data_IF_147414860513
#
_entry.id   IF_147414860513
#
_cell.length_a   1.000
_cell.length_b   1.000
_cell.length_c   1.000
_cell.angle_alpha   90.00
_cell.angle_beta   90.00
_cell.angle_gamma   90.00
#
_symmetry.space_group_name_H-M   'P 1'
#
loop_
_entity.id
_entity.type
_entity.pdbx_description
1 polymer ?
#
# COMPACT_ATOMS: atom_id res chain seq x y z
N UNK A 1 -31.70 0.69 8.04
CA UNK A 1 -31.01 1.71 7.28
C UNK A 1 -32.08 3.10 6.72
N UNK A 2 -33.56 3.28 6.29
CA UNK A 2 -34.21 4.26 5.79
C UNK A 2 -34.80 5.01 7.10
N UNK A 3 -35.28 4.08 8.02
CA UNK A 3 -34.94 4.47 9.56
C UNK A 3 -34.20 5.30 10.44
N UNK A 4 -33.26 4.96 9.95
CA UNK A 4 -31.60 5.46 10.66
C UNK A 4 -31.55 7.03 9.95
N UNK A 5 -31.29 6.98 8.84
CA UNK A 5 -31.46 8.19 8.08
C UNK A 5 -32.14 9.18 7.65
N UNK A 6 -33.98 9.01 8.48
CA UNK A 6 -34.85 9.96 8.97
C UNK A 6 -34.34 10.10 10.13
N UNK A 7 -33.86 9.83 11.11
CA UNK A 7 -33.34 10.28 12.41
C UNK A 7 -32.19 11.17 12.35
N UNK A 8 -31.15 10.77 11.56
CA UNK A 8 -30.49 11.94 11.09
C UNK A 8 -30.72 13.21 10.76
N UNK A 9 -31.52 13.03 9.71
CA UNK A 9 -32.25 14.07 9.05
C UNK A 9 -32.98 14.95 10.31
N UNK A 10 -33.37 14.66 11.09
CA UNK A 10 -34.14 15.15 12.15
C UNK A 10 -33.54 15.00 13.28
N UNK A 11 -32.45 15.10 13.26
CA UNK A 11 -31.26 15.12 14.27
C UNK A 11 -31.66 14.67 15.64
N UNK A 12 -32.15 13.35 15.31
CA UNK A 12 -32.87 12.75 16.61
C UNK A 12 -31.80 11.31 17.02
N UNK A 13 -31.54 11.26 17.90
CA UNK A 13 -31.10 10.27 18.52
C UNK A 13 -29.15 9.41 18.46
N UNK A 14 -28.82 11.13 17.68
CA UNK A 14 -27.14 11.27 17.07
C UNK A 14 -26.00 9.91 17.86
N UNK A 15 -26.10 10.48 19.02
CA UNK A 15 -25.14 9.10 19.67
C UNK A 15 -25.20 7.69 19.45
N UNK A 16 -26.51 7.13 19.49
CA UNK A 16 -26.87 5.57 19.45
C UNK A 16 -26.38 5.37 17.82
N UNK A 17 -26.77 6.01 17.31
CA UNK A 17 -26.52 6.15 15.63
C UNK A 17 -24.88 5.81 15.45
N UNK A 18 -23.85 7.38 15.98
CA UNK A 18 -22.79 7.11 16.02
C UNK A 18 -21.96 5.82 16.56
N UNK A 19 -22.26 5.92 17.88
CA UNK A 19 -22.31 4.47 18.39
C UNK A 19 -22.04 3.23 17.94
N UNK A 20 -23.20 2.91 16.92
CA UNK A 20 -23.87 1.93 16.33
C UNK A 20 -22.50 2.16 14.80
N UNK A 21 -22.44 2.94 14.40
CA UNK A 21 -21.50 3.36 13.27
C UNK A 21 -19.67 3.06 13.61
N UNK A 22 -19.58 3.34 15.04
CA UNK A 22 -18.58 2.84 15.53
C UNK A 22 -18.37 1.74 15.41
N UNK A 23 -18.94 0.94 16.21
CA UNK A 23 -19.05 -0.70 16.58
C UNK A 23 -18.61 -1.28 14.98
N UNK A 24 -19.95 -0.87 14.31
CA UNK A 24 -19.03 -1.46 12.85
C UNK A 24 -17.63 -1.38 11.96
N UNK A 25 -17.27 0.17 12.12
CA UNK A 25 -15.78 0.46 11.69
C UNK A 25 -14.72 -0.52 12.87
N UNK A 26 -15.35 -0.70 14.11
CA UNK A 26 -13.97 -1.57 14.82
C UNK A 26 -14.61 -3.40 14.20
N UNK A 27 -15.83 -3.22 13.86
CA UNK A 27 -16.03 -4.75 13.34
C UNK A 27 -15.66 -5.19 11.94
N UNK A 28 -15.93 -4.60 10.73
CA UNK A 28 -15.90 -4.45 9.58
C UNK A 28 -15.15 -3.68 8.90
N UNK A 29 -14.28 -3.06 9.86
CA UNK A 29 -13.14 -2.29 9.50
C UNK A 29 -13.31 -0.60 8.61
N UNK A 30 -12.61 -0.15 8.19
CA UNK A 30 -13.07 1.54 7.54
C UNK A 30 -13.91 1.48 6.23
N UNK A 31 -14.19 0.70 6.05
CA UNK A 31 -14.79 0.75 4.57
C UNK A 31 -16.43 -0.38 4.74
N UNK A 32 -16.87 -0.66 5.75
CA UNK A 32 -18.08 -0.73 5.68
C UNK A 32 -19.21 0.21 5.15
N UNK A 33 -19.91 -0.31 3.95
CA UNK A 33 -20.61 0.21 3.30
C UNK A 33 -21.59 1.07 4.04
N UNK A 34 -22.56 -0.02 4.85
CA UNK A 34 -23.44 0.96 5.83
C UNK A 34 -22.97 2.06 6.83
N UNK A 35 -21.34 1.39 7.23
CA UNK A 35 -21.10 2.75 8.18
C UNK A 35 -21.14 4.01 7.42
N UNK A 36 -19.81 3.80 5.92
CA UNK A 36 -19.94 4.94 5.36
C UNK A 36 -20.73 5.97 5.06
N UNK A 37 -22.39 5.06 5.04
CA UNK A 37 -23.27 6.11 4.22
C UNK A 37 -24.20 6.79 5.34
N UNK A 38 -23.98 6.27 7.16
CA UNK A 38 -24.16 6.82 8.33
C UNK A 38 -23.30 8.15 8.56
N UNK A 39 -22.29 7.97 8.14
CA UNK A 39 -21.49 9.23 8.77
C UNK A 39 -21.33 10.03 7.34
N UNK A 40 -22.17 9.76 6.19
CA UNK A 40 -22.25 10.22 5.08
C UNK A 40 -23.49 11.56 5.23
N UNK A 41 -24.50 10.84 5.94
CA UNK A 41 -25.64 11.57 6.57
C UNK A 41 -25.45 12.37 7.45
N UNK A 42 -24.62 11.29 8.55
CA UNK A 42 -24.65 12.72 9.76
C UNK A 42 -23.17 13.76 9.29
N UNK A 43 -22.87 13.82 8.40
CA UNK A 43 -22.20 15.21 7.87
C UNK A 43 -22.95 16.09 7.32
N UNK A 44 -23.44 15.64 6.30
CA UNK A 44 -24.53 16.56 5.48
C UNK A 44 -25.74 16.92 6.22
N UNK A 45 -25.77 16.45 7.39
CA UNK A 45 -27.72 17.01 8.09
C UNK A 45 -27.39 17.09 9.48
N UNK A 46 -26.42 16.65 10.32
CA UNK A 46 -25.95 17.43 11.38
C UNK A 46 -24.60 17.69 11.65
N UNK A 47 -23.68 18.72 10.77
CA UNK A 47 -22.38 18.99 10.94
C UNK A 47 -21.66 19.25 12.20
N UNK A 48 -22.11 20.45 12.53
CA UNK A 48 -21.87 20.78 14.52
C UNK A 48 -21.43 19.33 14.87
N UNK A 49 -22.59 18.09 14.92
CA UNK A 49 -22.86 16.42 15.96
C UNK A 49 -21.13 16.15 14.80
N UNK A 50 -21.05 15.97 13.78
CA UNK A 50 -20.16 15.52 13.42
C UNK A 50 -18.52 15.64 13.23
N UNK A 51 -18.60 17.22 13.37
CA UNK A 51 -17.05 18.11 13.41
C UNK A 51 -16.83 17.50 15.06
N UNK A 52 -17.40 17.40 15.96
CA UNK A 52 -17.28 17.19 17.32
C UNK A 52 -16.93 15.53 17.54
N UNK A 53 -16.93 14.58 16.55
CA UNK A 53 -16.85 13.54 16.32
C UNK A 53 -15.77 12.86 15.51
N UNK A 54 -15.40 13.86 14.72
CA UNK A 54 -14.60 13.58 13.20
C UNK A 54 -13.64 12.92 13.82
N UNK A 55 -12.47 13.86 14.61
CA UNK A 55 -11.42 13.19 15.10
C UNK A 55 -11.31 11.88 15.39
N UNK A 56 -12.15 11.53 16.40
CA UNK A 56 -12.27 9.67 16.66
C UNK A 56 -13.00 8.92 15.08
N UNK A 57 -13.51 9.24 14.78
CA UNK A 57 -13.42 8.63 13.07
C UNK A 57 -12.39 8.60 12.68
N UNK A 58 -11.59 9.76 12.41
CA UNK A 58 -10.33 9.41 11.23
C UNK A 58 -9.29 9.08 12.12
N UNK A 59 -9.07 8.97 13.58
CA UNK A 59 -8.30 8.08 14.51
C UNK A 59 -8.74 6.88 14.11
N UNK A 60 -9.87 5.96 14.43
CA UNK A 60 -10.60 4.48 13.90
C UNK A 60 -10.26 3.94 12.86
N UNK A 61 -10.14 4.58 11.55
CA UNK A 61 -10.06 4.64 10.35
C UNK A 61 -8.69 4.89 10.00
N UNK A 62 -7.30 5.02 10.87
CA UNK A 62 -6.26 4.82 10.61
C UNK A 62 -5.57 5.79 9.71
N UNK A 63 -6.86 7.26 9.58
CA UNK A 63 -5.88 8.31 9.11
C UNK A 63 -6.10 9.56 9.84
N UNK A 64 -5.36 9.27 10.99
CA UNK A 64 -5.35 10.08 11.97
C UNK A 64 -4.32 11.30 11.66
N UNK A 65 -3.12 11.06 10.61
CA UNK A 65 -2.24 12.09 10.47
C UNK A 65 -2.68 13.27 9.76
N UNK A 66 -3.83 13.29 9.13
CA UNK A 66 -5.25 14.27 8.27
C UNK A 66 -5.63 15.47 9.69
N UNK A 67 -5.22 15.08 10.89
CA UNK A 67 -6.08 15.88 12.22
C UNK A 67 -5.20 16.41 12.48
N UNK A 68 -5.67 17.41 12.85
CA UNK A 68 -4.97 19.24 13.29
C UNK A 68 -4.80 19.04 14.19
N UNK A 69 -5.51 18.13 15.66
CA UNK A 69 -5.05 18.72 17.19
C UNK A 69 -5.86 17.20 18.05
N UNK A 70 -4.96 16.79 18.85
CA UNK A 70 -6.08 15.24 19.53
C UNK A 70 -6.31 15.66 20.88
N UNK A 71 -7.49 15.42 21.09
CA UNK A 71 -8.21 16.15 21.74
C UNK A 71 -8.86 15.28 23.08
N UNK A 72 -8.83 13.96 22.71
CA UNK A 72 -9.16 12.90 23.23
C UNK A 72 -7.57 12.08 23.73
N UNK A 73 -7.83 11.06 24.90
CA UNK A 73 -6.71 10.60 25.48
C UNK A 73 -6.58 9.35 23.93
N UNK A 74 -7.55 8.72 23.73
CA UNK A 74 -6.87 7.88 22.49
C UNK A 74 -6.61 8.37 21.31
N UNK A 75 -6.81 9.57 21.05
CA UNK A 75 -6.28 10.24 19.79
C UNK A 75 -4.73 10.77 19.95
N UNK A 76 -4.61 11.43 21.47
CA UNK A 76 -3.29 11.39 21.74
C UNK A 76 -2.09 10.21 21.75
N UNK A 77 -3.04 9.24 22.03
CA UNK A 77 -1.87 7.62 21.65
C UNK A 77 -2.11 7.36 20.38
N UNK A 78 -3.03 7.58 19.33
CA UNK A 78 -2.77 7.52 17.69
C UNK A 78 -1.34 8.78 17.07
N UNK A 79 -1.64 9.87 17.89
CA UNK A 79 -0.83 10.80 17.28
C UNK A 79 0.74 10.41 17.79
N UNK A 80 0.74 9.97 19.16
CA UNK A 80 2.21 9.97 19.40
C UNK A 80 2.86 8.56 18.46
N UNK A 81 1.59 7.40 18.10
CA UNK A 81 2.00 6.71 16.99
C UNK A 81 2.54 7.03 15.74
N UNK A 82 1.74 8.10 15.54
CA UNK A 82 1.76 8.58 13.91
C UNK A 82 3.39 9.11 13.74
N UNK A 83 3.31 9.69 15.14
CA UNK A 83 4.78 10.58 15.60
C UNK A 83 5.84 9.68 15.00
N UNK A 84 5.86 8.25 16.12
CA UNK A 84 6.83 7.56 16.15
C UNK A 84 7.03 6.78 14.94
N UNK A 85 5.92 6.53 14.03
CA UNK A 85 6.15 6.14 12.29
C UNK A 85 6.85 7.39 11.35
N UNK A 86 6.57 8.54 11.77
CA UNK A 86 7.35 9.83 11.13
C UNK A 86 8.80 9.61 11.46
N UNK A 87 9.17 9.71 12.85
CA UNK A 87 10.50 9.51 13.42
C UNK A 87 11.37 8.35 12.96
N UNK A 88 10.86 7.44 12.86
CA UNK A 88 11.07 6.17 12.41
C UNK A 88 11.57 5.86 10.45
N UNK A 89 10.62 6.43 9.96
CA UNK A 89 10.66 6.38 8.26
C UNK A 89 10.99 7.37 7.58
N UNK A 90 10.71 8.18 8.52
CA UNK A 90 11.02 10.06 7.83
C UNK A 90 9.34 10.47 7.19
N UNK A 91 8.65 9.96 7.09
CA UNK A 91 7.33 9.84 6.32
C UNK A 91 6.27 9.47 7.39
N UNK A 92 4.62 10.24 6.45
CA UNK A 92 3.83 9.91 7.00
C UNK A 92 3.23 8.39 6.69
N UNK A 93 3.12 7.52 7.23
CA UNK A 93 2.70 6.13 6.75
C UNK A 93 1.79 6.08 7.75
N UNK A 94 1.07 5.41 6.90
CA UNK A 94 -0.43 4.49 7.42
C UNK A 94 -0.13 2.91 8.89
N UNK A 95 -0.33 2.91 9.60
CA UNK A 95 -0.03 1.84 10.43
C UNK A 95 0.25 0.30 9.98
N UNK A 96 -0.76 0.79 8.34
CA UNK A 96 -0.36 -0.96 7.87
C UNK A 96 0.35 -0.77 6.86
N UNK A 97 1.48 0.23 6.28
CA UNK A 97 2.36 1.05 5.68
C UNK A 97 3.64 0.53 6.13
N UNK A 98 3.55 1.09 7.64
CA UNK A 98 4.89 0.84 8.57
C UNK A 98 4.84 -0.69 8.63
N UNK A 99 4.09 -0.87 9.10
CA UNK A 99 3.64 -2.35 9.43
C UNK A 99 4.62 -3.65 8.47
N UNK A 100 4.03 -3.40 7.33
CA UNK A 100 4.74 -3.75 5.96
C UNK A 100 5.79 -3.64 5.65
N UNK A 101 6.37 -2.38 5.90
CA UNK A 101 7.79 -1.82 6.13
C UNK A 101 8.50 -2.58 7.00
N UNK A 102 8.53 -3.19 8.64
CA UNK A 102 9.03 -3.68 9.28
C UNK A 102 9.01 -4.86 8.97
N UNK A 103 7.90 -5.76 8.48
CA UNK A 103 8.14 -6.75 8.10
C UNK A 103 9.49 -6.87 7.30
N UNK A 104 8.91 -6.28 6.51
CA UNK A 104 10.38 -6.30 4.74
C UNK A 104 12.05 -6.66 5.36
N UNK A 105 11.93 -5.77 6.19
CA UNK A 105 13.25 -5.21 6.68
C UNK A 105 13.29 -6.59 7.78
N UNK A 106 12.73 -7.27 8.84
CA UNK A 106 12.51 -8.67 9.70
C UNK A 106 13.35 -9.63 8.80
N UNK A 107 12.73 -9.70 7.81
CA UNK A 107 12.44 -10.96 6.84
C UNK A 107 13.51 -10.98 5.41
N UNK A 108 14.00 -11.95 4.88
CA UNK A 108 14.77 -12.37 3.91
C UNK A 108 13.92 -12.10 2.41
N UNK A 109 12.71 -12.83 3.08
CA UNK A 109 11.80 -12.91 1.47
C UNK A 109 10.50 -11.92 2.10
N UNK A 110 9.68 -11.95 1.53
CA UNK A 110 8.58 -10.78 2.25
C UNK A 110 7.17 -10.82 1.06
N UNK A 111 5.95 -11.61 1.27
CA UNK A 111 4.65 -11.44 0.26
C UNK A 111 3.96 -10.45 1.07
N UNK A 112 2.99 -9.82 0.31
CA UNK A 112 1.84 -9.20 1.37
C UNK A 112 0.95 -8.72 0.47
N UNK A 113 -0.36 -9.09 0.59
CA UNK A 113 -1.99 -8.89 -0.15
C UNK A 113 -2.25 -7.84 0.54
N UNK A 114 -2.66 -6.58 -0.36
CA UNK A 114 -3.18 -5.24 0.54
C UNK A 114 -4.28 -4.90 -0.58
N UNK A 115 -5.01 -4.25 -0.61
CA UNK A 115 -6.05 -3.38 -1.76
C UNK A 115 -5.25 -2.39 -2.41
N UNK A 116 -5.49 -1.70 -4.01
CA UNK A 116 -4.74 -1.04 -4.27
C UNK A 116 -4.51 0.34 -4.23
N UNK A 117 -5.67 0.63 -3.08
CA UNK A 117 -5.61 2.14 -2.70
C UNK A 117 -4.44 2.15 -1.11
N UNK A 118 -3.95 0.91 -1.02
CA UNK A 118 -3.09 0.79 1.04
C UNK A 118 -2.13 1.80 0.61
N UNK A 119 -1.93 2.27 -0.73
CA UNK A 119 -0.28 2.35 -0.99
C UNK A 119 0.75 1.62 -1.18
N UNK A 120 0.67 0.69 -1.81
CA UNK A 120 1.87 -0.53 -2.14
C UNK A 120 2.95 0.13 -3.00
N UNK A 121 2.63 1.06 -3.52
CA UNK A 121 3.79 1.69 -4.23
C UNK A 121 4.58 2.85 -3.62
N UNK A 122 3.60 3.33 -2.72
CA UNK A 122 4.73 4.09 -1.26
C UNK A 122 5.43 3.01 -0.85
N UNK A 123 5.69 1.93 0.03
CA UNK A 123 5.87 1.14 0.80
C UNK A 123 7.13 0.64 -0.57
N UNK A 124 6.90 0.48 -1.90
CA UNK A 124 8.13 0.27 -2.76
C UNK A 124 8.87 0.94 -3.39
N UNK A 125 8.53 2.40 -3.17
CA UNK A 125 8.95 4.00 -3.45
C UNK A 125 10.50 4.05 -2.43
N UNK A 126 9.72 3.83 -0.81
CA UNK A 126 10.31 4.13 0.12
C UNK A 126 11.81 2.89 -0.14
N UNK A 127 11.45 1.61 -0.36
CA UNK A 127 12.68 0.65 -0.73
C UNK A 127 13.52 1.25 -1.50
N UNK A 128 13.46 1.38 -2.65
CA UNK A 128 14.39 2.43 -3.76
C UNK A 128 14.59 3.47 -3.00
N UNK A 129 14.33 4.15 -2.38
CA UNK A 129 14.68 5.25 -1.55
C UNK A 129 16.08 5.33 -0.92
N UNK A 130 15.60 4.02 -0.05
CA UNK A 130 16.49 3.91 1.45
C UNK A 130 17.51 2.94 0.88
N UNK A 131 17.60 1.94 -0.11
CA UNK A 131 18.30 1.46 -0.30
C UNK A 131 19.44 1.80 -0.94
N UNK A 132 20.85 0.89 -0.48
CA UNK A 132 22.39 1.33 -0.49
C UNK A 132 23.18 0.51 -1.99
N UNK A 133 22.18 -0.63 -2.52
CA UNK A 133 22.69 -1.19 -3.47
C UNK A 133 21.86 -1.03 -4.48
N UNK A 134 21.88 -1.85 -5.61
CA UNK A 134 20.82 -1.96 -6.59
C UNK A 134 19.70 -2.23 -6.45
N UNK A 135 18.72 -2.27 -7.06
CA UNK A 135 17.10 -2.41 -6.77
C UNK A 135 16.62 -2.93 -8.44
N UNK A 136 15.98 -3.78 -8.55
CA UNK A 136 14.89 -3.79 -9.58
C UNK A 136 13.49 -3.90 -8.96
N UNK A 137 12.78 -3.13 -9.64
CA UNK A 137 11.01 -3.63 -9.89
C UNK A 137 10.46 -4.13 -11.23
N UNK A 138 10.03 -5.19 -11.06
CA UNK A 138 9.17 -6.51 -11.73
C UNK A 138 7.80 -5.55 -11.97
N UNK A 139 7.69 -5.28 -12.73
CA UNK A 139 6.42 -4.87 -13.50
C UNK A 139 5.61 -5.49 -14.37
N UNK A 140 4.07 -5.92 -14.50
CA UNK A 140 3.44 -6.42 -15.27
C UNK A 140 3.13 -5.38 -16.99
N UNK A 141 3.68 -4.18 -16.90
CA UNK A 141 3.24 -3.43 -17.94
C UNK A 141 4.48 -2.66 -18.04
N UNK A 142 4.22 -2.16 -19.64
CA UNK A 142 4.88 -0.92 -20.06
C UNK A 142 5.09 0.55 -19.58
N UNK A 143 3.07 0.67 -19.56
CA UNK A 143 2.59 1.79 -19.05
C UNK A 143 2.89 2.03 -17.39
N UNK A 144 2.48 0.62 -16.45
CA UNK A 144 3.53 0.85 -15.12
C UNK A 144 4.78 1.10 -15.07
N UNK A 145 5.77 0.86 -16.20
CA UNK A 145 7.11 1.14 -15.88
C UNK A 145 7.37 3.00 -16.32
N UNK A 146 6.68 3.41 -17.17
CA UNK A 146 6.60 4.54 -17.13
C UNK A 146 6.15 5.56 -15.57
N UNK A 147 4.82 5.41 -15.22
CA UNK A 147 4.50 5.49 -13.73
C UNK A 147 5.40 5.35 -12.93
N UNK A 148 5.92 4.18 -12.88
CA UNK A 148 7.09 4.17 -11.83
C UNK A 148 8.62 4.96 -12.13
N UNK A 149 8.71 5.13 -13.93
CA UNK A 149 10.10 5.70 -13.80
C UNK A 149 9.84 7.27 -13.50
N UNK A 150 8.56 7.95 -14.13
CA UNK A 150 8.35 9.08 -13.61
C UNK A 150 8.39 9.53 -11.82
N UNK A 151 7.83 8.61 -11.00
CA UNK A 151 7.63 8.79 -9.50
C UNK A 151 8.82 8.72 -9.05
N UNK A 152 9.63 7.79 -9.63
CA UNK A 152 11.45 7.93 -9.32
C UNK A 152 12.12 8.48 -9.42
N UNK A 153 12.35 9.01 -10.54
CA UNK A 153 12.79 10.34 -10.89
C UNK A 153 12.70 11.78 -10.05
N UNK A 154 11.43 11.79 -9.66
CA UNK A 154 11.13 13.03 -8.99
C UNK A 154 11.48 12.82 -7.23
N UNK A 155 11.32 11.46 -7.02
CA UNK A 155 12.11 11.19 -5.71
C UNK A 155 13.41 11.00 -5.67
N UNK A 156 13.95 11.05 -6.32
CA UNK A 156 15.40 10.58 -6.08
C UNK A 156 16.05 11.74 -7.27
N UNK A 157 16.71 12.91 -6.16
CA UNK A 157 17.32 14.23 -6.64
C UNK A 157 19.25 13.79 -6.89
N UNK A 158 19.39 12.19 -6.07
CA UNK A 158 20.88 11.93 -6.16
C UNK A 158 21.11 11.50 -7.70
N UNK A 159 21.69 12.54 -8.48
CA UNK A 159 22.38 12.44 -9.84
C UNK A 159 23.30 10.85 -9.83
N UNK A 160 23.77 10.50 -8.83
CA UNK A 160 24.79 9.69 -8.92
C UNK A 160 24.13 8.37 -8.66
N UNK A 161 22.70 7.87 -8.58
CA UNK A 161 21.66 6.96 -8.96
C UNK A 161 21.16 6.56 -10.46
N UNK A 162 21.51 6.02 -10.97
CA UNK A 162 20.83 5.81 -12.69
C UNK A 162 19.42 5.20 -12.43
N UNK A 163 18.64 5.56 -12.96
CA UNK A 163 16.96 4.79 -13.08
C UNK A 163 17.01 4.15 -15.05
N UNK A 164 16.90 2.91 -14.77
CA UNK A 164 16.96 2.47 -16.12
C UNK A 164 15.66 1.35 -16.10
N UNK A 165 15.24 1.69 -17.48
CA UNK A 165 14.10 0.70 -18.07
C UNK A 165 14.35 -0.14 -18.76
N UNK A 166 15.34 -0.47 -18.87
CA UNK A 166 16.35 -1.84 -19.79
C UNK A 166 17.88 -2.25 -18.66
N UNK A 167 18.21 -3.36 -19.21
CA UNK A 167 19.66 -3.43 -18.31
C UNK A 167 20.62 -3.05 -19.09
N UNK A 168 21.34 -2.02 -18.64
CA UNK A 168 22.43 -1.39 -19.58
C UNK A 168 23.70 -1.18 -18.65
N UNK A 169 24.65 -2.11 -19.02
CA UNK A 169 26.04 -1.76 -18.04
C UNK A 169 26.98 -1.50 -18.44
N UNK A 170 27.08 -0.60 -19.23
CA UNK A 170 27.85 0.63 -19.35
C UNK A 170 27.20 1.92 -19.03
N UNK A 171 26.32 1.79 -18.46
CA UNK A 171 25.86 3.03 -17.96
C UNK A 171 26.13 3.05 -16.46
N UNK A 172 25.65 1.24 -15.51
CA UNK A 172 25.93 1.27 -14.43
C UNK A 172 27.33 1.68 -13.93
N UNK A 173 28.51 1.64 -14.62
CA UNK A 173 30.22 1.30 -13.97
C UNK A 173 29.89 3.03 -13.79
N UNK A 174 29.45 3.78 -13.71
CA UNK A 174 29.70 5.53 -13.23
C UNK A 174 28.85 5.58 -11.96
N UNK A 175 27.51 4.69 -11.73
CA UNK A 175 26.84 5.63 -10.89
C UNK A 175 27.32 4.95 -9.21
N UNK A 176 26.66 5.01 -8.49
CA UNK A 176 26.89 4.34 -6.69
C UNK A 176 25.77 3.24 -6.81
N UNK A 177 25.11 3.18 -7.70
CA UNK A 177 23.58 2.33 -7.52
C UNK A 177 22.54 2.58 -8.66
N UNK A 178 22.14 1.39 -9.22
CA UNK A 178 20.88 1.80 -10.15
C UNK A 178 19.71 1.11 -9.69
N UNK A 179 18.62 1.40 -10.33
CA UNK A 179 17.37 1.50 -10.08
C UNK A 179 16.93 0.84 -11.49
N UNK A 180 16.49 -0.57 -11.21
CA UNK A 180 16.25 -0.99 -12.58
C UNK A 180 14.68 -0.95 -12.66
N UNK A 181 13.46 -0.69 -14.01
CA UNK A 181 12.49 -0.29 -13.74
C UNK A 181 11.98 -1.71 -15.09
N UNK A 182 11.52 -2.69 -14.81
CA UNK A 182 11.45 -3.73 -15.89
C UNK A 182 10.21 -4.46 -15.87
N UNK A 183 9.75 -5.03 -17.09
CA UNK A 183 9.03 -5.92 -17.32
C UNK A 183 9.73 -7.45 -16.92
N UNK A 184 8.90 -8.80 -16.64
CA UNK A 184 9.13 -10.04 -16.34
C UNK A 184 10.69 -10.09 -17.61
N UNK A 185 9.82 -10.00 -19.01
CA UNK A 185 10.87 -10.44 -20.36
C UNK A 185 11.81 -9.57 -20.23
N UNK A 186 11.84 -8.28 -19.70
CA UNK A 186 13.34 -7.58 -19.54
C UNK A 186 14.37 -8.20 -18.37
N UNK A 187 13.56 -8.17 -17.48
CA UNK A 187 14.37 -8.82 -15.91
C UNK A 187 15.69 -10.04 -16.57
N UNK A 188 15.11 -11.07 -17.61
CA UNK A 188 16.05 -11.83 -18.16
C UNK A 188 17.32 -11.42 -18.41
N UNK A 189 17.60 -10.39 -18.74
CA UNK A 189 19.27 -9.36 -19.44
C UNK A 189 19.63 -9.45 -18.00
N UNK A 190 19.31 -9.29 -16.78
CA UNK A 190 19.96 -9.14 -15.45
C UNK A 190 20.77 -10.55 -15.52
N UNK A 191 20.40 -11.50 -15.65
CA UNK A 191 21.23 -12.99 -15.25
C UNK A 191 22.29 -13.25 -16.01
N UNK A 192 22.41 -12.17 -16.99
CA UNK A 192 23.69 -12.43 -18.46
C UNK A 192 25.12 -11.19 -17.52
N UNK A 193 24.21 -10.30 -16.30
CA UNK A 193 25.05 -9.59 -15.71
C UNK A 193 25.18 -9.95 -14.52
N UNK A 194 25.12 -10.82 -13.52
CA UNK A 194 25.09 -11.25 -12.28
C UNK A 194 26.22 -10.75 -11.74
N UNK A 195 27.54 -11.17 -11.89
CA UNK A 195 28.83 -11.28 -11.41
C UNK A 195 28.86 -9.52 -11.55
N UNK A 196 28.28 -8.06 -12.19
CA UNK A 196 28.17 -7.00 -12.29
C UNK A 196 27.30 -6.35 -11.06
N UNK A 197 26.28 -6.70 -11.18
CA UNK A 197 24.65 -6.28 -10.35
C UNK A 197 25.35 -6.92 -8.52
N UNK A 198 25.13 -5.84 -7.51
CA UNK A 198 24.62 -6.15 -6.26
C UNK A 198 23.29 -5.30 -6.08
N UNK A 199 22.45 -6.78 -6.31
CA UNK A 199 21.03 -6.71 -6.04
C UNK A 199 20.42 -6.53 -4.46
N UNK A 200 20.22 -5.31 -3.89
CA UNK A 200 19.51 -5.05 -2.36
C UNK A 200 18.19 -5.61 -2.64
N UNK A 201 17.26 -5.34 -3.22
CA UNK A 201 16.03 -5.86 -3.35
C UNK A 201 15.97 -6.14 -4.63
N UNK A 202 14.72 -7.16 -5.14
CA UNK A 202 13.92 -7.50 -6.49
C UNK A 202 12.23 -7.17 -6.01
N UNK A 203 11.68 -6.34 -6.19
CA UNK A 203 10.55 -5.78 -6.02
C UNK A 203 9.39 -6.26 -6.92
N UNK A 204 8.56 -7.12 -6.58
CA UNK A 204 7.56 -7.86 -7.48
C UNK A 204 6.31 -6.70 -7.28
N UNK A 205 6.34 -5.96 -8.26
CA UNK A 205 4.31 -5.74 -8.63
C UNK A 205 3.40 -6.19 -8.98
N UNK A 206 2.07 -6.18 -8.62
CA UNK A 206 1.00 -7.26 -9.58
C UNK A 206 1.59 -8.57 -9.36
N UNK A 207 1.90 -9.06 -8.20
CA UNK A 207 2.39 -10.28 -8.70
C UNK A 207 1.41 -11.54 -8.55
N UNK A 208 0.43 -11.03 -8.34
CA UNK A 208 -1.02 -12.21 -8.97
C UNK A 208 -0.93 -12.79 -10.75
N UNK A 209 -0.10 -12.00 -11.29
CA UNK A 209 0.42 -12.48 -12.46
C UNK A 209 1.21 -13.75 -12.57
N UNK A 210 1.59 -14.20 -11.76
CA UNK A 210 2.18 -15.74 -10.94
C UNK A 210 0.66 -16.51 -11.15
N UNK A 211 -0.41 -16.02 -10.69
CA UNK A 211 -1.94 -17.28 -10.78
C UNK A 211 -2.23 -17.25 -12.26
N UNK A 212 -1.62 -16.78 -13.24
CA UNK A 212 -1.92 -16.79 -14.15
C UNK A 212 -1.75 -17.94 -14.94
N UNK A 213 -3.21 -18.40 -15.73
CA UNK A 213 -2.78 -19.81 -16.36
C UNK A 213 -2.62 -19.80 -17.50
N UNK A 214 -1.37 -19.04 -17.76
CA UNK A 214 -0.78 -18.36 -18.99
C UNK A 214 0.63 -18.84 -19.22
N UNK A 215 1.19 -18.93 -20.28
CA UNK A 215 2.73 -18.62 -20.48
C UNK A 215 3.51 -17.50 -19.90
N UNK A 216 3.15 -16.45 -19.56
CA UNK A 216 3.09 -14.98 -19.09
C UNK A 216 3.32 -15.25 -17.85
N UNK A 217 2.84 -16.09 -16.98
CA UNK A 217 2.78 -16.77 -15.50
C UNK A 217 3.65 -17.12 -15.11
N UNK A 218 3.86 -18.21 -15.93
CA UNK A 218 5.15 -19.23 -16.07
C UNK A 218 6.56 -18.95 -16.11
N UNK A 219 6.10 -17.72 -16.95
CA UNK A 219 7.35 -17.05 -17.61
C UNK A 219 7.93 -16.05 -15.96
N UNK A 220 7.15 -15.46 -15.28
CA UNK A 220 6.93 -14.78 -14.41
C UNK A 220 7.50 -15.61 -13.21
N UNK A 221 7.15 -17.04 -12.90
CA UNK A 221 7.66 -18.05 -11.68
C UNK A 221 8.91 -18.47 -11.97
N UNK A 222 9.72 -18.13 -13.36
CA UNK A 222 10.83 -18.60 -14.12
C UNK A 222 12.01 -17.10 -13.75
N UNK A 223 11.36 -16.34 -13.72
CA UNK A 223 12.32 -15.05 -13.30
C UNK A 223 12.26 -14.81 -12.23
N UNK A 224 11.13 -15.20 -11.00
CA UNK A 224 11.69 -15.45 -9.36
C UNK A 224 12.46 -16.98 -8.82
N UNK A 225 12.90 -17.64 -9.77
CA UNK A 225 13.62 -18.98 -9.06
C UNK A 225 15.02 -18.55 -9.98
N UNK A 226 15.17 -17.64 -11.08
CA UNK A 226 16.18 -17.48 -11.43
C UNK A 226 16.63 -16.45 -10.26
N UNK A 227 16.14 -15.34 -10.16
CA UNK A 227 16.40 -14.48 -9.01
C UNK A 227 17.11 -15.17 -7.85
N UNK A 228 16.28 -15.67 -7.14
CA UNK A 228 16.79 -16.61 -5.99
C UNK A 228 18.25 -17.70 -6.46
N UNK A 229 18.51 -17.99 -7.24
CA UNK A 229 19.38 -19.05 -7.71
C UNK A 229 21.05 -17.94 -8.42
N UNK A 230 20.63 -16.99 -9.18
CA UNK A 230 21.15 -15.82 -9.21
C UNK A 230 22.17 -14.66 -8.31
N UNK A 231 21.32 -14.39 -7.59
CA UNK A 231 21.42 -13.32 -6.61
C UNK A 231 20.78 -13.67 -5.11
N UNK A 232 21.06 -14.71 -4.37
CA UNK A 232 20.68 -15.22 -3.16
C UNK A 232 20.53 -14.38 -1.86
N UNK A 233 21.39 -13.15 -1.81
CA UNK A 233 21.78 -12.27 -1.00
C UNK A 233 20.74 -11.06 -1.23
N UNK A 234 19.34 -11.68 -2.37
CA UNK A 234 18.99 -10.45 -2.69
C UNK A 234 17.49 -10.80 -1.92
N UNK A 235 17.10 -9.51 -1.57
CA UNK A 235 15.34 -9.70 -0.95
C UNK A 235 14.31 -9.75 -1.83
N UNK A 236 13.16 -10.40 -1.89
CA UNK A 236 12.10 -10.62 -2.89
C UNK A 236 10.77 -10.25 -2.02
N UNK A 237 10.63 -9.27 -2.41
CA UNK A 237 9.33 -8.73 -2.20
C UNK A 237 7.99 -8.62 -2.94
N UNK A 238 6.82 -9.35 -2.98
CA UNK A 238 6.07 -9.29 -3.62
C UNK A 238 4.57 -8.83 -3.09
N UNK A 239 4.07 -8.03 -3.85
CA UNK A 239 2.99 -7.25 -3.64
C UNK A 239 1.55 -7.78 -4.41
N UNK A 240 0.59 -8.24 -3.94
CA UNK A 240 -0.34 -8.64 -4.46
C UNK A 240 -1.69 -8.02 -3.93
N UNK A 241 -2.92 -7.58 -5.14
CA UNK A 241 -3.95 -7.00 -4.56
C UNK A 241 -4.89 -8.22 -4.04
N UNK A 242 -5.53 -7.57 -3.03
CA UNK A 242 -6.83 -8.74 -3.04
C UNK A 242 -6.89 -10.45 -2.95
N UNK A 243 -5.90 -10.65 -2.58
CA UNK A 243 -5.29 -12.59 -2.35
C UNK A 243 -5.25 -12.75 -0.67
N UNK A 244 -6.17 -13.55 -0.44
CA UNK A 244 -6.62 -13.96 1.20
C UNK A 244 -4.89 -14.80 1.53
N UNK A 245 -4.46 -15.31 0.43
CA UNK A 245 -3.14 -16.07 1.02
C UNK A 245 -1.82 -16.17 0.20
N UNK A 246 -1.36 -14.96 0.56
CA UNK A 246 -0.08 -14.25 0.13
C UNK A 246 1.13 -15.06 0.08
N UNK A 247 0.91 -16.40 1.24
CA UNK A 247 1.95 -16.76 1.40
C UNK A 247 2.08 -17.80 -0.19
N UNK A 248 1.30 -18.17 -0.68
CA UNK A 248 1.13 -19.21 -1.52
C UNK A 248 1.69 -19.02 -2.52
N UNK A 249 2.46 -17.43 -3.09
CA UNK A 249 3.47 -17.07 -3.21
C UNK A 249 4.93 -17.47 -3.49
N UNK A 250 5.67 -17.41 -1.95
CA UNK A 250 6.31 -18.08 -1.44
C UNK A 250 6.46 -19.61 -1.36
N UNK A 251 5.40 -20.38 -1.28
CA UNK A 251 5.67 -21.62 -1.39
C UNK A 251 5.65 -22.19 -2.86
N UNK A 252 4.93 -21.66 -3.94
CA UNK A 252 5.32 -22.32 -4.76
C UNK A 252 6.76 -21.57 -5.26
N UNK A 253 7.41 -20.73 -5.10
CA UNK A 253 8.77 -20.93 -5.61
C UNK A 253 9.74 -21.08 -5.09
N UNK A 254 9.44 -22.32 -3.66
CA UNK A 254 10.14 -22.69 -2.53
C UNK A 254 11.25 -21.97 -1.90
N UNK A 255 10.61 -20.79 -1.57
CA UNK A 255 11.18 -19.82 -0.57
C UNK A 255 11.54 -20.39 0.38
N UNK A 256 12.68 -20.34 1.62
CA UNK A 256 12.78 -20.94 2.91
C UNK A 256 11.00 -20.32 3.94
N UNK A 257 10.95 -21.41 4.90
CA UNK A 257 10.12 -20.71 5.56
C UNK A 257 10.26 -20.17 7.00
N UNK A 258 12.17 -20.30 7.51
CA UNK A 258 12.08 -19.71 8.24
C UNK A 258 12.58 -18.55 7.75
N UNK A 259 12.96 -18.22 6.71
CA UNK A 259 13.59 -16.81 5.80
C UNK A 259 12.35 -15.94 5.52
N UNK A 260 10.67 -16.66 5.08
CA UNK A 260 9.92 -15.60 4.39
C UNK A 260 8.47 -15.62 5.14
N UNK A 261 8.31 -14.56 4.96
CA UNK A 261 6.67 -14.04 5.93
C UNK A 261 5.76 -13.83 4.93
N UNK A 262 4.74 -13.67 4.66
CA UNK A 262 3.27 -13.68 4.19
C UNK A 262 2.58 -12.61 5.30
N UNK A 263 1.86 -11.63 4.95
CA UNK A 263 0.74 -10.58 5.67
C UNK A 263 -0.09 -10.37 4.28
N UNK A 264 -1.40 -10.88 4.91
CA UNK A 264 -2.78 -10.47 4.48
C UNK A 264 -3.24 -9.41 5.24
N UNK A 265 -3.47 -8.73 4.53
CA UNK A 265 -4.46 -7.03 4.73
C UNK A 265 -5.87 -6.97 3.76
N UNK A 266 -6.55 -7.65 4.97
CA UNK A 266 -8.58 -8.04 4.13
C UNK A 266 -9.03 -6.29 3.93
N UNK A 267 -8.74 -5.77 4.94
CA UNK A 267 -9.92 -4.00 5.21
C UNK A 267 -9.59 -3.45 4.09
N UNK A 268 -10.30 -3.00 3.29
CA UNK A 268 -10.06 -1.88 1.68
C UNK A 268 -10.14 -0.58 2.47
N UNK A 269 -8.96 -0.51 1.94
CA UNK A 269 -9.02 1.26 2.30
C UNK A 269 -9.15 2.36 1.21
N UNK A 270 -10.12 2.15 0.03
CA UNK A 270 -10.56 2.70 -1.42
C UNK A 270 -11.88 3.27 -0.48
N UNK A 271 -12.57 4.34 0.08
CA UNK A 271 -13.34 4.62 -0.07
C UNK A 271 -14.68 4.47 -0.90
N UNK A 272 -15.78 4.21 -0.46
CA UNK A 272 -16.71 4.11 -1.95
C UNK A 272 -17.20 5.63 -1.60
N UNK A 273 -17.46 6.41 -3.32
CA UNK A 273 -18.40 7.98 -3.17
C UNK A 273 -19.88 7.36 -3.12
N UNK A 274 -20.34 7.70 -2.27
CA UNK A 274 -21.98 7.37 -1.60
C UNK A 274 -22.53 8.71 -2.44
N UNK A 275 -22.89 8.53 -3.11
CA UNK A 275 -24.58 9.63 -3.41
C UNK A 275 -25.69 9.21 -3.05
N UNK A 276 -26.10 10.67 -2.17
CA UNK A 276 -27.69 10.66 -1.84
C UNK A 276 -28.29 11.77 -2.71
N UNK A 277 -29.56 11.21 -3.42
CA UNK A 277 -30.22 11.84 -3.92
C UNK A 277 -31.75 12.19 -3.57
N UNK A 278 -32.23 13.86 -3.29
CA UNK A 278 -33.88 13.79 -2.97
C UNK A 278 -34.72 14.01 -4.72
N UNK A 279 -34.21 14.26 -5.32
CA UNK A 279 -35.02 14.33 -6.89
C UNK A 279 -34.51 15.89 -7.27
N UNK A 280 -33.86 16.75 -6.78
CA UNK A 280 -33.20 18.03 -7.11
C UNK A 280 -32.35 17.92 -6.82
N UNK A 281 -31.44 17.56 -5.90
CA UNK A 281 -29.60 17.27 -5.53
C UNK A 281 -29.28 16.28 -5.28
N UNK A 282 -28.05 16.02 -5.45
CA UNK A 282 -27.14 15.31 -4.89
C UNK A 282 -25.97 15.81 -3.97
N UNK A 283 -25.85 15.01 -3.21
CA UNK A 283 -24.78 14.90 -2.24
C UNK A 283 -23.46 13.60 -2.12
N UNK A 284 -22.33 14.28 -2.51
CA UNK A 284 -21.43 12.69 -2.69
C UNK A 284 -20.54 13.33 -1.28
N UNK A 285 -20.04 11.84 -0.85
CA UNK A 285 -19.12 11.62 0.98
C UNK A 285 -18.41 10.58 0.03
N UNK A 286 -17.30 11.23 0.17
CA UNK A 286 -15.87 10.35 -0.01
C UNK A 286 -14.60 10.79 0.89
N UNK A 287 -13.79 9.90 1.29
CA UNK A 287 -13.00 10.17 1.84
C UNK A 287 -11.75 10.96 0.68
N UNK A 288 -12.00 12.30 0.74
CA UNK A 288 -11.44 13.10 -0.05
C UNK A 288 -9.52 12.38 0.00
N UNK A 289 -8.69 12.80 -0.66
CA UNK A 289 -7.45 12.06 -0.53
C UNK A 289 -6.73 13.84 -0.72
N UNK A 290 -7.52 14.99 -0.77
CA UNK A 290 -6.76 16.27 -1.25
C UNK A 290 -6.46 16.67 0.41
#
# INVERSE_FOLDING_TARGET
MKDIIQQIMNQENLDEIYGYAQNALFKDGPVSITTLEILSYLKLFAPDYFSAVEEEILSIMGIFYKKPTARTLQSKLFELYSEHIRQTYHHDYTPVQANILKQIQANQHFSFSAPTSTGKSHVFRHLIETSKRDVAIIVPSRALINEYYDRICELISDKSVNILTFVDIINTRHSNRTVFILTPERAKELFKHKDKLDLEFVLFDEAQLSDEDSTRGLFFDSIVRRIQSNFPETKCVFARPFVSNPEAQLQKNNFDIDDSKAFCYAQKCVGQIFFAHDGTSYFHFGLDTD
#
